data_IF_002349107592
#
_entry.id   IF_002349107592
#
_cell.length_a   1.000
_cell.length_b   1.000
_cell.length_c   1.000
_cell.angle_alpha   90.00
_cell.angle_beta   90.00
_cell.angle_gamma   90.00
#
_symmetry.space_group_name_H-M   'P 1'
#
loop_
_entity.id
_entity.type
_entity.pdbx_description
1 polymer ?
#
# COMPACT_ATOMS: atom_id res chain seq x y z
N UNK A 1 -4.60 -14.97 -12.26
CA UNK A 1 -5.53 -15.19 -11.13
C UNK A 1 -6.88 -15.88 -11.40
N UNK A 2 -7.06 -17.35 -10.74
CA UNK A 2 -8.47 -17.78 -11.51
C UNK A 2 -9.70 -17.11 -10.64
N UNK A 3 -9.47 -16.67 -9.81
CA UNK A 3 -10.51 -15.51 -8.35
C UNK A 3 -10.82 -14.00 -8.95
N UNK A 4 -9.83 -13.64 -9.71
CA UNK A 4 -9.70 -12.02 -10.16
C UNK A 4 -10.33 -12.14 -11.28
N UNK A 5 -10.78 -10.75 -11.97
CA UNK A 5 -10.73 -10.42 -13.59
C UNK A 5 -11.00 -8.75 -13.46
N UNK A 6 -10.66 -8.51 -14.18
CA UNK A 6 -10.11 -6.60 -14.73
C UNK A 6 -9.03 -6.36 -13.48
N UNK A 7 -8.60 -5.14 -13.86
CA UNK A 7 -7.23 -4.97 -13.23
C UNK A 7 -8.06 -2.79 -12.40
N UNK A 8 -7.66 -2.74 -11.44
CA UNK A 8 -7.52 -1.67 -10.66
C UNK A 8 -8.57 -2.20 -9.25
N UNK A 9 -8.58 -0.85 -8.35
CA UNK A 9 -8.86 -0.92 -7.36
C UNK A 9 -10.60 -1.62 -7.09
N UNK A 10 -11.24 -1.56 -8.76
CA UNK A 10 -12.67 -2.16 -8.46
C UNK A 10 -12.41 -3.54 -9.44
N UNK A 11 -11.96 -4.68 -9.82
CA UNK A 11 -11.70 -5.69 -10.33
C UNK A 11 -12.69 -6.79 -9.45
N UNK A 12 -13.14 -7.57 -10.27
CA UNK A 12 -13.91 -8.38 -9.90
C UNK A 12 -13.53 -9.51 -9.72
N UNK A 13 -13.88 -10.35 -7.96
CA UNK A 13 -13.34 -11.59 -7.58
C UNK A 13 -14.16 -11.43 -6.11
N UNK A 14 -14.46 -13.03 -5.75
CA UNK A 14 -14.65 -13.26 -4.36
C UNK A 14 -13.88 -13.31 -3.31
N UNK A 15 -13.95 -11.99 -2.36
CA UNK A 15 -13.39 -11.95 -1.40
C UNK A 15 -13.80 -12.76 0.19
N UNK A 16 -14.49 -13.55 0.25
CA UNK A 16 -15.48 -14.04 0.60
C UNK A 16 -14.79 -14.99 1.53
N UNK A 17 -13.57 -16.06 0.62
CA UNK A 17 -12.66 -16.29 1.04
C UNK A 17 -11.65 -16.13 2.21
N UNK A 18 -11.27 -14.59 2.17
CA UNK A 18 -10.37 -13.92 2.93
C UNK A 18 -11.55 -13.30 4.26
N UNK A 19 -12.55 -13.42 4.44
CA UNK A 19 -13.12 -12.99 5.81
C UNK A 19 -13.76 -13.89 6.88
N UNK A 20 -13.11 -15.11 7.02
CA UNK A 20 -13.53 -16.79 7.70
C UNK A 20 -12.01 -17.51 7.60
N UNK A 21 -11.21 -16.51 8.31
CA UNK A 21 -10.05 -17.75 7.84
C UNK A 21 -10.02 -18.48 9.11
N UNK A 22 -9.18 -19.85 9.30
CA UNK A 22 -9.62 -20.50 10.53
C UNK A 22 -8.15 -19.85 11.57
N UNK A 23 -8.03 -20.64 12.55
CA UNK A 23 -7.41 -19.95 13.49
C UNK A 23 -5.83 -20.21 13.15
N UNK A 24 -5.10 -18.90 13.66
CA UNK A 24 -3.75 -19.54 13.01
C UNK A 24 -3.19 -20.01 11.50
N UNK A 25 -3.92 -19.24 10.82
CA UNK A 25 -4.13 -19.40 9.13
C UNK A 25 -3.83 -17.77 8.99
N UNK A 26 -2.64 -17.59 7.88
CA UNK A 26 -2.35 -16.36 6.87
C UNK A 26 -2.79 -16.66 5.78
N UNK A 27 -4.04 -16.16 4.95
CA UNK A 27 -3.91 -15.96 3.66
C UNK A 27 -3.18 -15.23 3.07
N UNK A 28 -2.20 -15.83 2.08
CA UNK A 28 -1.29 -15.30 0.86
C UNK A 28 -2.51 -15.38 -0.55
N UNK A 29 -1.95 -14.07 -1.00
CA UNK A 29 -2.29 -13.72 -2.34
C UNK A 29 -1.50 -11.92 -3.26
N UNK A 30 -1.30 -12.46 -4.21
CA UNK A 30 -0.24 -11.13 -4.65
C UNK A 30 -0.96 -10.83 -6.31
N UNK A 31 -0.15 -10.21 -7.23
CA UNK A 31 -1.09 -9.48 -7.83
C UNK A 31 -0.34 -10.46 -9.29
N UNK A 32 -1.41 -10.55 -10.09
CA UNK A 32 -1.07 -11.56 -11.45
C UNK A 32 -1.55 -10.91 -12.43
N UNK A 33 -1.01 -11.49 -13.55
CA UNK A 33 -2.13 -11.57 -14.81
C UNK A 33 -3.45 -12.16 -14.66
N UNK A 34 -4.32 -10.94 -15.14
CA UNK A 34 -5.69 -11.39 -15.05
C UNK A 34 -6.60 -11.21 -16.35
N UNK A 35 -7.96 -11.91 -16.54
CA UNK A 35 -8.72 -11.69 -17.82
C UNK A 35 -9.15 -10.25 -17.34
N UNK A 36 -9.53 -9.55 -18.96
CA UNK A 36 -10.09 -8.36 -18.92
C UNK A 36 -11.26 -7.74 -19.95
N UNK A 37 -12.32 -7.71 -19.63
CA UNK A 37 -13.47 -7.48 -20.61
C UNK A 37 -12.45 -6.32 -21.98
N UNK A 38 -13.32 -6.82 -22.85
CA UNK A 38 -12.84 -6.09 -24.22
C UNK A 38 -12.92 -4.52 -23.97
N UNK A 39 -12.04 -3.88 -25.06
CA UNK A 39 -10.95 -3.95 -26.19
C UNK A 39 -9.81 -4.95 -25.07
N UNK A 40 -9.58 -5.19 -24.09
CA UNK A 40 -8.55 -5.99 -23.36
C UNK A 40 -8.62 -7.06 -23.55
N UNK A 41 -7.75 -8.09 -23.77
CA UNK A 41 -7.92 -8.95 -22.91
C UNK A 41 -7.52 -10.03 -22.06
N UNK A 42 -6.80 -9.00 -21.40
CA UNK A 42 -5.51 -9.55 -20.33
C UNK A 42 -5.12 -7.94 -19.55
N UNK A 43 -4.78 -8.05 -18.62
CA UNK A 43 -4.14 -6.97 -18.17
C UNK A 43 -3.25 -7.21 -16.53
N UNK A 44 -2.85 -6.24 -16.04
CA UNK A 44 -2.02 -6.34 -14.59
C UNK A 44 -2.81 -6.10 -13.30
N UNK A 45 -3.32 -7.31 -12.73
CA UNK A 45 -4.07 -6.45 -11.26
C UNK A 45 -3.27 -6.32 -9.95
N UNK A 46 -2.28 -5.31 -9.54
CA UNK A 46 -1.62 -5.13 -8.90
C UNK A 46 -1.57 -5.42 -7.70
N UNK A 47 -0.33 -5.84 -6.53
CA UNK A 47 -0.99 -5.69 -4.79
C UNK A 47 -1.36 -4.73 -4.57
N UNK A 48 -0.81 -3.30 -5.03
CA UNK A 48 -1.50 -2.34 -4.29
C UNK A 48 -3.50 -2.02 -5.16
N UNK A 49 -3.43 -2.54 -5.59
CA UNK A 49 -5.11 -2.76 -6.27
C UNK A 49 -5.86 -3.67 -5.05
N UNK A 50 -5.31 -4.74 -4.89
CA UNK A 50 -5.72 -5.72 -3.98
C UNK A 50 -6.09 -4.90 -2.63
N UNK A 51 -5.08 -4.85 -2.31
CA UNK A 51 -4.58 -3.96 -0.61
C UNK A 51 -5.97 -2.70 -0.86
N UNK A 52 -5.86 -2.48 -1.59
CA UNK A 52 -7.35 -1.14 -2.02
C UNK A 52 -8.54 -1.57 -1.86
N UNK A 53 -8.82 -2.92 -2.63
CA UNK A 53 -10.28 -3.65 -2.30
C UNK A 53 -10.20 -4.19 -0.99
N UNK A 54 -9.84 -5.09 -0.60
CA UNK A 54 -9.87 -5.89 0.51
C UNK A 54 -9.50 -4.79 1.86
N UNK A 55 -8.63 -3.81 1.79
CA UNK A 55 -9.70 -2.27 2.67
C UNK A 55 -10.69 -1.92 3.05
N UNK A 56 -11.53 -1.74 2.11
CA UNK A 56 -12.49 -0.56 1.77
C UNK A 56 -13.37 -1.81 2.16
N UNK A 57 -13.46 -3.11 1.64
CA UNK A 57 -14.46 -4.20 1.84
C UNK A 57 -14.82 -5.48 3.08
N UNK A 58 -13.07 -5.45 3.83
CA UNK A 58 -12.83 -6.48 5.03
C UNK A 58 -12.81 -5.76 6.03
N UNK A 59 -13.05 -6.42 7.13
CA UNK A 59 -12.89 -5.67 8.79
C UNK A 59 -11.64 -5.39 8.82
N UNK A 60 -10.33 -4.60 8.17
CA UNK A 60 -9.13 -4.46 8.34
C UNK A 60 -9.10 -3.36 9.31
N UNK A 61 -7.76 -3.83 10.20
CA UNK A 61 -7.62 -3.03 11.05
C UNK A 61 -6.49 -2.31 10.82
N UNK A 62 -5.29 -2.72 9.78
CA UNK A 62 -4.04 -2.22 9.67
C UNK A 62 -3.43 -2.63 8.34
N UNK A 63 -3.28 -1.63 7.49
CA UNK A 63 -2.82 -1.79 6.56
C UNK A 63 -0.87 -1.37 5.97
N UNK A 64 -0.02 -2.46 6.15
CA UNK A 64 0.83 -2.09 6.06
C UNK A 64 1.68 -2.59 4.63
N UNK A 65 1.95 -0.98 3.95
CA UNK A 65 3.43 -1.21 3.21
C UNK A 65 4.72 -1.46 3.48
N UNK A 66 5.38 -2.94 3.10
CA UNK A 66 6.57 -3.01 3.06
C UNK A 66 7.31 -2.70 1.87
N UNK A 67 8.42 -1.56 2.37
CA UNK A 67 9.31 -0.71 1.54
C UNK A 67 10.49 -2.17 1.53
N UNK A 68 11.27 -2.25 0.03
CA UNK A 68 12.53 -2.73 0.12
C UNK A 68 13.33 -1.97 0.25
N UNK A 69 13.12 -0.50 0.08
CA UNK A 69 15.05 0.68 0.34
C UNK A 69 14.95 1.25 0.87
N UNK A 70 13.70 2.04 1.41
CA UNK A 70 13.42 3.37 2.35
C UNK A 70 12.69 2.89 3.79
N UNK A 71 12.87 3.80 4.66
CA UNK A 71 12.41 3.73 5.88
C UNK A 71 10.45 3.61 6.14
N UNK A 72 10.36 4.66 4.79
CA UNK A 72 8.91 5.35 4.53
C UNK A 72 9.33 6.28 3.64
N UNK A 73 8.70 7.57 3.66
CA UNK A 73 8.49 7.98 2.51
C UNK A 73 8.98 9.05 3.07
N UNK A 74 10.31 9.82 2.00
CA UNK A 74 11.14 10.69 2.25
C UNK A 74 11.13 11.85 2.04
N UNK A 75 10.98 13.19 2.26
CA UNK A 75 10.96 14.26 1.29
C UNK A 75 11.81 15.12 0.22
N UNK A 76 12.89 14.27 0.17
CA UNK A 76 13.30 14.13 -0.89
C UNK A 76 14.14 12.25 -1.20
N UNK A 77 14.73 12.18 -2.81
CA UNK A 77 15.11 10.91 -3.13
C UNK A 77 16.18 9.95 -2.42
N UNK A 78 16.16 9.09 -1.91
CA UNK A 78 16.69 8.41 -0.87
C UNK A 78 18.53 8.68 -1.24
N UNK A 79 18.99 9.02 -2.28
CA UNK A 79 20.12 9.12 -2.96
C UNK A 79 20.56 10.30 -2.71
N UNK A 80 19.92 11.53 -2.31
CA UNK A 80 20.65 12.74 -1.95
C UNK A 80 20.99 13.21 -0.59
N UNK A 81 21.63 13.87 -0.40
CA UNK A 81 22.42 13.98 1.06
C UNK A 81 21.01 14.82 2.08
N UNK A 82 20.88 14.40 2.95
CA UNK A 82 19.79 15.12 3.82
C UNK A 82 18.24 14.45 4.03
N UNK A 83 18.12 13.41 3.32
CA UNK A 83 17.10 12.64 2.99
C UNK A 83 16.09 12.66 4.20
N UNK A 84 15.09 13.25 4.90
CA UNK A 84 14.74 13.03 5.92
C UNK A 84 13.08 12.06 5.75
N UNK A 85 12.64 11.43 6.84
CA UNK A 85 11.60 10.43 7.25
C UNK A 85 10.39 11.20 7.10
N UNK A 86 9.26 11.40 6.53
CA UNK A 86 7.91 12.07 6.58
C UNK A 86 7.40 10.74 7.26
N UNK A 87 6.92 11.67 8.86
CA UNK A 87 6.68 10.37 9.60
C UNK A 87 5.17 10.61 9.36
N UNK A 88 4.41 11.49 9.03
CA UNK A 88 2.50 11.88 9.05
C UNK A 88 2.67 12.21 7.45
N UNK A 89 2.03 11.59 6.59
CA UNK A 89 1.44 11.95 5.68
C UNK A 89 -0.01 12.18 5.72
N UNK A 90 -0.56 13.47 4.65
CA UNK A 90 -2.05 13.37 4.79
C UNK A 90 -1.85 13.67 3.05
N UNK A 91 -3.31 13.31 2.25
CA UNK A 91 -3.74 13.47 1.39
C UNK A 91 -3.81 15.20 0.36
N UNK A 92 -4.04 16.03 1.68
CA UNK A 92 -3.78 17.54 1.07
C UNK A 92 -2.79 18.13 1.51
N UNK A 93 -1.26 17.77 1.91
CA UNK A 93 -0.04 17.78 2.10
C UNK A 93 0.50 17.57 0.76
N UNK A 94 0.70 17.97 0.02
CA UNK A 94 1.32 18.61 -1.73
C UNK A 94 2.77 18.44 -0.70
N UNK A 95 3.58 17.81 -1.04
CA UNK A 95 4.64 18.14 -1.03
C UNK A 95 5.26 19.35 -1.46
N UNK A 96 5.39 20.44 -0.62
CA UNK A 96 5.70 21.78 -0.88
C UNK A 96 7.08 21.40 -1.41
N UNK A 97 7.11 21.60 -2.48
CA UNK A 97 8.59 21.58 -3.51
C UNK A 97 8.60 21.13 -5.19
N UNK A 98 7.86 22.22 -5.71
CA UNK A 98 7.80 22.16 -7.44
C UNK A 98 7.11 20.88 -8.23
N UNK A 99 6.10 21.60 -8.84
CA UNK A 99 5.70 20.51 -9.89
C UNK A 99 6.32 20.60 -11.17
N UNK A 100 7.86 20.39 -10.68
CA UNK A 100 8.74 20.03 -12.15
C UNK A 100 9.91 18.67 -11.42
N UNK A 101 9.81 17.79 -12.05
CA UNK A 101 10.70 16.91 -12.47
C UNK A 101 11.80 16.46 -11.54
N UNK A 102 11.67 16.25 -10.28
CA UNK A 102 12.84 15.82 -9.14
C UNK A 102 12.55 14.45 -7.93
N UNK A 103 10.91 14.07 -8.07
CA UNK A 103 10.76 13.32 -7.28
C UNK A 103 10.60 11.93 -8.51
N UNK A 104 11.57 11.80 -9.14
CA UNK A 104 11.79 10.04 -9.74
C UNK A 104 11.97 9.76 -9.12
N UNK A 105 11.75 9.19 -7.87
CA UNK A 105 11.91 8.43 -7.10
C UNK A 105 10.70 7.28 -7.56
N UNK A 106 11.52 6.42 -8.38
CA UNK A 106 10.89 5.36 -9.19
C UNK A 106 9.28 5.13 -9.05
N UNK A 107 8.65 5.23 -9.89
CA UNK A 107 7.15 5.34 -9.97
C UNK A 107 6.24 4.29 -8.93
N UNK A 108 6.75 3.19 -8.65
CA UNK A 108 6.45 2.37 -7.25
C UNK A 108 6.10 3.10 -6.16
N UNK A 109 6.85 4.01 -5.40
CA UNK A 109 6.18 5.18 -4.01
C UNK A 109 5.09 5.96 -4.81
N UNK A 110 4.72 6.69 -5.45
CA UNK A 110 3.75 7.35 -5.68
C UNK A 110 2.59 6.75 -5.65
N UNK A 111 2.32 5.37 -6.55
CA UNK A 111 1.57 4.49 -6.70
C UNK A 111 1.17 3.66 -4.84
N UNK A 112 1.96 3.45 -4.23
CA UNK A 112 2.24 3.04 -2.94
C UNK A 112 1.10 4.26 -1.79
N UNK A 113 1.76 5.42 -1.99
CA UNK A 113 1.40 6.85 -1.85
C UNK A 113 -0.24 6.79 -1.70
N UNK A 114 -0.10 6.85 -2.93
CA UNK A 114 -1.95 7.02 -3.60
C UNK A 114 -2.60 5.74 -3.07
N UNK A 115 -2.29 4.40 -3.49
CA UNK A 115 -3.43 3.02 -2.95
C UNK A 115 -3.36 3.79 -1.29
N UNK A 116 -2.24 3.86 -0.52
CA UNK A 116 -2.20 3.95 1.13
C UNK A 116 -3.59 5.42 1.50
N UNK A 117 -3.11 6.10 0.59
CA UNK A 117 -4.02 7.39 0.88
C UNK A 117 -5.47 6.90 0.47
N UNK A 118 -5.75 6.17 -0.45
CA UNK A 118 -7.06 5.39 -0.27
C UNK A 118 -7.49 4.66 0.55
N UNK A 119 -6.85 3.72 1.13
CA UNK A 119 -6.78 2.97 2.11
C UNK A 119 -7.53 3.88 3.16
N UNK A 120 -6.71 4.76 3.53
CA UNK A 120 -6.83 5.89 4.91
C UNK A 120 -8.59 6.23 5.04
N UNK A 121 -9.19 6.07 3.86
CA UNK A 121 -10.98 6.67 4.29
C UNK A 121 -11.46 5.57 4.99
N UNK A 122 -11.07 4.14 4.84
CA UNK A 122 -11.49 3.10 5.53
C UNK A 122 -10.46 2.12 6.73
N UNK A 123 -9.48 2.53 6.84
CA UNK A 123 -8.50 1.89 7.87
C UNK A 123 -7.80 3.03 8.47
N UNK A 124 -8.13 3.23 9.85
CA UNK A 124 -7.45 3.83 10.55
C UNK A 124 -5.34 3.84 10.64
N UNK A 125 -5.35 2.45 10.64
CA UNK A 125 -3.31 2.19 11.02
C UNK A 125 -2.87 1.95 9.48
N UNK A 126 -3.22 2.93 8.46
CA UNK A 126 -2.00 3.02 7.38
C UNK A 126 -0.80 3.22 7.50
N UNK A 127 0.73 2.73 6.85
CA UNK A 127 1.52 2.56 7.59
C UNK A 127 2.66 2.28 6.13
N UNK A 128 3.84 2.81 6.15
CA UNK A 128 4.28 2.83 5.08
C UNK A 128 6.12 2.42 6.00
N UNK A 129 6.67 1.20 5.94
CA UNK A 129 7.42 0.64 6.68
C UNK A 129 8.88 -0.24 6.01
N UNK A 130 9.98 0.13 6.57
CA UNK A 130 11.17 -0.74 5.89
C UNK A 130 11.03 -2.27 6.27
N UNK A 131 10.60 -3.01 5.08
CA UNK A 131 10.39 -4.53 4.90
C UNK A 131 11.53 -4.99 5.42
N UNK A 132 12.88 -4.83 5.34
CA UNK A 132 14.16 -5.42 5.63
C UNK A 132 14.29 -5.28 7.44
N UNK A 133 13.14 -4.37 7.87
CA UNK A 133 13.45 -4.48 9.60
C UNK A 133 11.96 -4.51 9.93
N UNK A 134 11.87 -6.61 9.95
CA UNK A 134 11.04 -6.69 10.36
C UNK A 134 9.93 -6.62 11.85
N UNK A 135 11.17 -6.43 13.13
CA UNK A 135 10.87 -6.23 13.92
C UNK A 135 9.89 -4.60 14.18
N UNK A 136 9.84 -3.62 12.95
CA UNK A 136 9.39 -2.55 13.27
C UNK A 136 7.88 -3.07 13.11
N UNK A 137 7.34 -4.01 12.14
CA UNK A 137 5.51 -4.55 12.31
C UNK A 137 5.05 -4.81 13.19
N UNK A 138 6.08 -5.68 13.89
CA UNK A 138 5.85 -6.49 15.13
C UNK A 138 5.47 -5.02 16.13
N UNK A 139 6.66 -4.07 16.41
CA UNK A 139 6.35 -3.03 17.28
C UNK A 139 5.25 -2.35 17.12
N UNK A 140 4.74 -1.90 15.51
CA UNK A 140 3.83 -1.58 15.55
C UNK A 140 2.42 -1.95 15.99
N UNK A 141 2.62 -3.41 15.83
CA UNK A 141 1.09 -4.18 16.27
C UNK A 141 1.20 -4.19 17.76
N UNK A 142 2.12 -4.42 18.55
CA UNK A 142 2.28 -4.43 19.97
C UNK A 142 2.03 -3.01 20.74
N UNK A 143 2.86 -1.74 20.17
CA UNK A 143 2.35 -0.07 20.66
C UNK A 143 1.67 0.72 19.68
N UNK A 144 1.23 0.14 18.89
CA UNK A 144 0.63 1.28 18.03
C UNK A 144 1.65 2.16 17.57
N UNK A 145 2.76 2.20 17.12
CA UNK A 145 4.08 2.92 16.66
C UNK A 145 5.14 2.22 16.52
N UNK A 146 5.31 2.44 15.13
CA UNK A 146 7.08 2.27 14.97
C UNK A 146 7.52 3.52 13.97
N UNK A 147 9.30 3.47 13.66
CA UNK A 147 9.54 4.03 12.65
C UNK A 147 9.10 3.46 10.92
N UNK A 148 8.28 4.63 10.85
CA UNK A 148 8.00 4.54 9.27
C UNK A 148 7.16 5.79 8.70
N UNK A 149 6.23 5.92 8.19
CA UNK A 149 5.32 6.89 7.35
C UNK A 149 4.05 6.34 7.94
N UNK A 150 3.32 7.01 8.37
CA UNK A 150 1.58 6.76 8.87
C UNK A 150 0.60 7.57 7.93
N UNK A 151 0.18 7.14 7.53
CA UNK A 151 -0.69 7.86 6.14
C UNK A 151 -2.13 7.76 6.96
N UNK A 152 -2.64 9.17 6.93
CA UNK A 152 -4.12 9.29 7.61
C UNK A 152 -5.13 10.53 6.47
N UNK A 153 -6.13 9.87 5.86
CA UNK A 153 -7.53 10.16 5.24
C UNK A 153 -7.99 11.16 5.96
#
# INVERSE_FOLDING_TARGET
SIWATGTGPSFAGDLSRFESLPQNTVAMTFGDVVDCPPPDQFGILSGDDLMVRMASELNTTHAIFLLGDTEGLLDRPPDQPGAELITLWTPEQKIAGKHDSALDVTGGIFLKIASASAISKHVENVWLIDGRQPQRVLQLIRTGKTRGTRVIG
#
